data_IF_700049287607
#
_entry.id   IF_700049287607
#
_cell.length_a   1.000
_cell.length_b   1.000
_cell.length_c   1.000
_cell.angle_alpha   90.00
_cell.angle_beta   90.00
_cell.angle_gamma   90.00
#
_symmetry.space_group_name_H-M   'P 1'
#
loop_
_entity.id
_entity.type
_entity.pdbx_description
1 polymer ?
#
# COMPACT_ATOMS: atom_id res chain seq x y z
N UNK A 1 -46.76 -21.13 32.03
CA UNK A 1 -46.07 -21.57 30.87
C UNK A 1 -45.25 -20.66 30.22
N UNK A 2 -46.07 -19.39 30.50
CA UNK A 2 -45.21 -18.14 29.37
C UNK A 2 -44.55 -17.36 30.35
N UNK A 3 -43.86 -17.33 31.86
CA UNK A 3 -42.77 -16.88 32.43
C UNK A 3 -41.73 -18.04 31.93
N UNK A 4 -41.88 -19.40 31.90
CA UNK A 4 -40.79 -20.34 31.62
C UNK A 4 -40.01 -20.28 30.01
N UNK A 5 -41.19 -19.68 29.49
CA UNK A 5 -40.94 -19.41 27.78
C UNK A 5 -39.80 -18.07 27.57
N UNK A 6 -40.32 -16.87 28.29
CA UNK A 6 -39.69 -15.89 28.91
C UNK A 6 -38.28 -15.69 29.29
N UNK A 7 -38.06 -16.19 30.25
CA UNK A 7 -36.82 -16.57 30.86
C UNK A 7 -35.87 -17.49 30.08
N UNK A 8 -36.22 -18.59 29.18
CA UNK A 8 -35.60 -19.01 28.40
C UNK A 8 -34.92 -18.29 27.10
N UNK A 9 -36.24 -17.26 26.56
CA UNK A 9 -35.63 -16.81 25.31
C UNK A 9 -34.86 -15.73 25.92
N UNK A 10 -35.04 -15.11 26.89
CA UNK A 10 -34.02 -13.98 28.05
C UNK A 10 -32.31 -14.49 28.01
N UNK A 11 -32.49 -15.89 28.18
CA UNK A 11 -31.33 -16.56 28.66
C UNK A 11 -30.55 -16.35 27.13
N UNK A 12 -31.23 -16.76 25.98
CA UNK A 12 -31.13 -17.71 24.83
C UNK A 12 -30.32 -16.15 24.73
N UNK A 13 -30.80 -14.91 24.08
CA UNK A 13 -30.41 -13.53 24.20
C UNK A 13 -28.89 -13.41 24.75
N UNK A 14 -28.53 -13.30 26.16
CA UNK A 14 -28.01 -13.03 26.47
C UNK A 14 -26.39 -14.00 25.96
N UNK A 15 -26.78 -15.69 26.17
CA UNK A 15 -25.86 -16.28 25.64
C UNK A 15 -25.19 -16.20 24.06
N UNK A 16 -26.17 -15.64 23.01
CA UNK A 16 -25.99 -14.99 22.23
C UNK A 16 -24.80 -13.79 21.67
N UNK A 17 -25.47 -13.12 23.12
CA UNK A 17 -24.78 -11.89 22.60
C UNK A 17 -23.18 -11.80 23.53
N UNK A 18 -23.40 -12.87 24.57
CA UNK A 18 -21.65 -12.99 24.71
C UNK A 18 -20.88 -13.66 23.79
N UNK A 19 -21.55 -14.56 22.58
CA UNK A 19 -20.84 -15.29 21.65
C UNK A 19 -20.78 -14.27 20.89
N UNK A 20 -21.56 -13.58 19.98
CA UNK A 20 -20.92 -11.80 19.49
C UNK A 20 -20.32 -11.30 19.86
N UNK A 21 -19.94 -10.80 21.16
CA UNK A 21 -19.11 -10.37 21.81
C UNK A 21 -17.44 -10.70 21.91
N UNK A 22 -17.87 -12.14 21.90
CA UNK A 22 -16.35 -13.00 21.78
C UNK A 22 -15.87 -12.99 20.00
N UNK A 23 -17.01 -13.08 19.67
CA UNK A 23 -16.21 -13.42 18.14
C UNK A 23 -16.24 -11.69 17.67
N UNK A 24 -16.39 -10.57 18.30
CA UNK A 24 -15.97 -9.27 17.66
C UNK A 24 -14.24 -9.02 18.18
N UNK A 25 -13.95 -9.47 19.23
CA UNK A 25 -12.36 -9.65 19.69
C UNK A 25 -11.87 -10.57 19.21
N UNK A 26 -12.25 -11.63 18.54
CA UNK A 26 -11.40 -12.79 17.33
C UNK A 26 -11.32 -11.73 16.01
N UNK A 27 -12.60 -11.06 15.57
CA UNK A 27 -12.22 -10.57 14.19
C UNK A 27 -11.46 -9.39 14.36
N UNK A 28 -11.28 -8.13 14.92
CA UNK A 28 -10.76 -7.21 15.60
C UNK A 28 -9.14 -7.90 15.90
N UNK A 29 -8.50 -9.24 16.23
CA UNK A 29 -7.48 -10.05 16.74
C UNK A 29 -6.90 -10.18 15.07
N UNK A 30 -7.96 -10.43 14.45
CA UNK A 30 -7.93 -11.56 13.05
C UNK A 30 -7.21 -10.30 11.88
N UNK A 31 -8.12 -9.23 11.80
CA UNK A 31 -7.42 -8.20 11.10
C UNK A 31 -5.83 -7.48 12.05
N UNK A 32 -5.92 -7.24 13.28
CA UNK A 32 -4.59 -6.99 13.48
C UNK A 32 -3.46 -7.64 13.05
N UNK A 33 -3.80 -9.00 12.99
CA UNK A 33 -2.42 -10.36 12.96
C UNK A 33 -2.22 -10.17 10.99
N UNK A 34 -3.45 -9.76 10.63
CA UNK A 34 -3.22 -9.82 8.95
C UNK A 34 -2.33 -8.02 8.44
N UNK A 35 -2.62 -6.93 8.94
CA UNK A 35 -1.99 -5.98 8.87
C UNK A 35 -0.34 -5.90 9.35
N UNK A 36 0.03 -6.80 10.44
CA UNK A 36 1.34 -7.18 10.72
C UNK A 36 1.95 -7.77 10.26
N UNK A 37 1.19 -8.94 9.23
CA UNK A 37 1.76 -10.04 8.42
C UNK A 37 1.90 -9.26 7.40
N UNK A 38 1.41 -8.53 6.14
CA UNK A 38 1.47 -7.40 5.90
C UNK A 38 2.50 -6.24 6.02
N UNK A 39 2.78 -6.15 6.88
CA UNK A 39 3.86 -4.68 7.23
C UNK A 39 5.20 -6.00 6.99
N UNK A 40 4.79 -7.00 7.97
CA UNK A 40 6.22 -7.99 8.15
C UNK A 40 6.55 -8.19 7.04
N UNK A 41 5.75 -8.69 5.51
CA UNK A 41 6.03 -9.10 4.37
C UNK A 41 6.57 -8.06 3.67
N UNK A 42 6.34 -6.84 3.62
CA UNK A 42 6.43 -5.86 2.96
C UNK A 42 7.99 -5.12 3.55
N UNK A 43 8.46 -4.98 4.72
CA UNK A 43 9.18 -4.47 5.41
C UNK A 43 10.36 -5.57 5.41
N UNK A 44 10.37 -6.58 5.75
CA UNK A 44 11.71 -7.67 5.74
C UNK A 44 11.39 -9.05 5.14
N UNK A 45 10.49 -9.45 4.65
CA UNK A 45 10.18 -10.30 3.22
C UNK A 45 11.14 -10.15 1.65
N UNK A 46 10.68 -8.46 1.59
CA UNK A 46 10.73 -8.09 0.07
C UNK A 46 11.87 -6.81 0.07
N UNK A 47 12.71 -6.71 1.06
CA UNK A 47 12.97 -5.85 0.81
C UNK A 47 14.52 -6.09 0.28
N UNK A 48 15.44 -5.21 -0.42
CA UNK A 48 16.52 -5.25 -1.08
C UNK A 48 17.79 -6.11 -0.21
N UNK A 49 17.79 -5.93 1.44
CA UNK A 49 18.48 -6.81 2.25
C UNK A 49 18.17 -8.00 2.73
N UNK A 50 16.99 -8.61 2.35
CA UNK A 50 16.61 -9.38 3.25
C UNK A 50 17.53 -10.96 2.57
N UNK A 51 17.57 -11.44 4.38
CA UNK A 51 18.33 -12.79 3.35
C UNK A 51 17.72 -13.60 2.31
N UNK A 52 18.38 -14.51 1.29
CA UNK A 52 18.24 -15.41 0.20
C UNK A 52 16.43 -15.17 0.18
N UNK A 53 15.84 -14.36 -0.83
CA UNK A 53 14.55 -14.34 -0.87
C UNK A 53 14.20 -15.98 -1.58
N UNK A 54 15.04 -16.92 -1.88
CA UNK A 54 14.32 -18.59 -2.40
C UNK A 54 14.57 -19.30 -1.38
N UNK A 55 14.90 -18.89 0.08
CA UNK A 55 14.66 -19.96 0.88
C UNK A 55 12.94 -19.34 2.02
N UNK A 56 13.12 -18.07 1.86
CA UNK A 56 11.95 -17.37 2.25
C UNK A 56 10.54 -17.89 1.42
N UNK A 57 10.83 -18.14 0.19
CA UNK A 57 9.82 -18.33 -1.12
C UNK A 57 9.49 -19.90 -0.92
N UNK A 58 10.10 -20.65 -0.61
CA UNK A 58 9.87 -22.40 -0.32
C UNK A 58 9.43 -22.63 1.21
N UNK A 59 9.92 -21.64 2.23
CA UNK A 59 8.52 -21.89 3.48
C UNK A 59 7.84 -21.32 3.35
N UNK A 60 7.27 -20.15 2.98
CA UNK A 60 5.85 -19.21 2.22
C UNK A 60 5.26 -20.65 1.73
N UNK A 61 5.84 -21.37 0.85
CA UNK A 61 5.10 -22.21 -0.38
C UNK A 61 4.93 -23.22 0.33
N UNK A 62 5.57 -23.49 1.56
CA UNK A 62 5.16 -25.08 2.53
C UNK A 62 4.30 -24.77 3.41
N UNK A 63 4.01 -23.03 3.92
CA UNK A 63 2.57 -22.92 4.93
C UNK A 63 1.49 -22.73 4.01
N UNK A 64 1.43 -22.28 3.44
CA UNK A 64 0.18 -21.53 2.87
C UNK A 64 0.43 -21.42 1.16
N UNK A 65 0.16 -22.22 0.69
CA UNK A 65 0.50 -21.84 -1.02
C UNK A 65 -0.13 -20.93 -1.69
N UNK A 66 -1.66 -20.65 -1.32
CA UNK A 66 -2.53 -20.06 -1.78
C UNK A 66 -2.40 -18.28 -1.52
N UNK A 67 -1.95 -18.27 -0.09
CA UNK A 67 -1.39 -16.89 0.00
C UNK A 67 0.04 -16.32 -0.16
N UNK A 68 0.60 -17.53 -0.13
CA UNK A 68 2.25 -17.23 -1.17
C UNK A 68 2.24 -16.43 -2.90
N UNK A 69 0.87 -17.48 -3.34
CA UNK A 69 0.60 -17.36 -4.75
C UNK A 69 0.29 -15.30 -4.78
N UNK A 70 -0.94 -15.19 -3.95
CA UNK A 70 -1.34 -13.80 -3.60
C UNK A 70 -0.21 -12.75 -3.29
N UNK A 71 0.54 -12.88 -2.44
CA UNK A 71 1.88 -11.97 -2.20
C UNK A 71 2.88 -12.24 -3.40
N UNK A 72 2.91 -12.94 -3.79
CA UNK A 72 3.67 -13.01 -5.13
C UNK A 72 3.07 -11.97 -6.42
N UNK A 73 1.51 -12.25 -5.90
CA UNK A 73 0.93 -11.68 -7.37
C UNK A 73 1.10 -9.89 -7.37
N UNK A 74 1.17 -9.84 -6.06
CA UNK A 74 1.32 -8.46 -5.31
C UNK A 74 2.58 -7.86 -5.54
N UNK A 75 3.66 -8.37 -5.46
CA UNK A 75 5.36 -7.91 -5.85
C UNK A 75 5.19 -8.11 -6.95
N UNK A 76 4.46 -8.89 -8.11
CA UNK A 76 4.96 -8.50 -9.16
C UNK A 76 4.45 -7.66 -10.12
N UNK A 77 2.83 -7.22 -9.20
CA UNK A 77 2.18 -5.75 -9.43
C UNK A 77 2.80 -4.89 -9.24
N UNK A 78 3.56 -4.61 -7.95
CA UNK A 78 4.48 -3.49 -7.37
C UNK A 78 5.82 -3.51 -8.43
N UNK A 79 6.18 -4.23 -8.69
CA UNK A 79 7.15 -4.31 -9.54
C UNK A 79 7.24 -3.96 -11.05
N UNK A 80 6.23 -4.12 -11.51
CA UNK A 80 5.27 -3.25 -12.93
C UNK A 80 5.32 -2.24 -12.47
N UNK A 81 4.40 -1.93 -11.93
CA UNK A 81 4.03 -0.32 -11.46
C UNK A 81 5.61 0.64 -10.96
N UNK A 82 6.56 -0.19 -10.60
CA UNK A 82 7.63 0.66 -10.44
C UNK A 82 8.58 0.92 -11.74
N UNK A 83 8.58 0.23 -12.56
CA UNK A 83 9.05 -0.19 -13.64
C UNK A 83 8.21 0.89 -14.78
N UNK A 84 7.10 1.16 -14.81
CA UNK A 84 6.19 2.35 -15.10
C UNK A 84 6.62 3.06 -14.92
N UNK A 85 6.37 3.92 -14.03
CA UNK A 85 6.64 5.10 -12.99
C UNK A 85 8.35 5.78 -13.49
N UNK A 86 9.25 4.31 -13.30
CA UNK A 86 10.11 4.83 -13.88
C UNK A 86 10.45 5.01 -15.61
N UNK A 87 9.80 4.44 -16.41
CA UNK A 87 9.65 4.60 -17.62
C UNK A 87 9.13 6.38 -17.90
N UNK A 88 8.04 6.20 -17.39
CA UNK A 88 7.48 7.63 -17.20
C UNK A 88 8.60 9.40 -17.10
N UNK A 89 8.99 8.53 -15.98
CA UNK A 89 10.50 9.78 -15.44
C UNK A 89 11.09 9.70 -16.02
N UNK A 90 11.64 8.63 -16.98
CA UNK A 90 12.94 8.76 -18.32
C UNK A 90 12.46 9.85 -19.53
N UNK A 91 10.78 9.08 -19.67
CA UNK A 91 10.55 10.04 -20.80
C UNK A 91 10.34 11.44 -20.58
N UNK A 92 9.99 12.02 -19.41
CA UNK A 92 9.82 13.46 -18.98
C UNK A 92 10.92 14.23 -18.61
N UNK A 93 12.04 13.14 -18.39
CA UNK A 93 13.35 13.72 -18.05
C UNK A 93 14.27 14.25 -19.33
N UNK A 94 13.75 13.67 -20.55
CA UNK A 94 14.23 14.04 -21.77
C UNK A 94 13.13 15.44 -22.55
N UNK A 95 12.30 15.57 -22.02
CA UNK A 95 11.73 16.77 -22.32
C UNK A 95 11.91 17.78 -21.99
N UNK A 96 11.88 19.42 -22.34
CA UNK A 96 11.64 20.12 -21.99
C UNK A 96 11.25 20.37 -20.41
N UNK A 97 11.91 21.19 -19.94
CA UNK A 97 11.38 20.99 -18.19
C UNK A 97 10.59 21.90 -18.07
N UNK A 98 9.97 22.78 -18.83
CA UNK A 98 8.71 23.46 -19.19
C UNK A 98 7.72 22.71 -19.60
N UNK A 99 7.78 22.20 -20.71
CA UNK A 99 7.18 21.43 -21.47
C UNK A 99 6.59 20.18 -20.07
N UNK A 100 7.88 19.27 -19.67
CA UNK A 100 7.26 18.64 -18.36
C UNK A 100 6.64 19.16 -17.38
N UNK A 101 7.19 20.10 -16.74
CA UNK A 101 6.34 21.30 -16.18
C UNK A 101 4.76 20.80 -16.02
N UNK A 102 4.51 21.68 -17.12
CA UNK A 102 3.45 22.09 -17.85
C UNK A 102 2.15 20.62 -17.70
N UNK A 103 2.59 19.84 -18.38
CA UNK A 103 1.56 18.06 -18.41
C UNK A 103 2.04 18.06 -17.05
N UNK A 104 2.96 17.72 -15.89
CA UNK A 104 2.99 17.14 -14.96
C UNK A 104 1.45 18.05 -13.87
N UNK A 105 1.46 19.32 -13.97
CA UNK A 105 0.62 20.22 -13.19
C UNK A 105 -0.48 19.69 -13.31
N UNK A 106 -1.18 19.59 -14.83
CA UNK A 106 -2.50 19.08 -14.84
C UNK A 106 -2.97 17.71 -14.26
N UNK A 107 -2.20 16.60 -14.02
CA UNK A 107 -2.54 15.19 -12.90
C UNK A 107 -2.39 15.82 -12.00
N UNK A 108 -3.66 17.22 -11.41
CA UNK A 108 -4.15 17.53 -10.22
C UNK A 108 -4.84 16.62 -9.56
N UNK A 109 -5.52 15.16 -10.02
CA UNK A 109 -6.13 14.12 -9.58
C UNK A 109 -5.43 13.05 -9.00
N UNK A 110 -4.19 13.16 -9.59
CA UNK A 110 -2.85 12.07 -9.51
C UNK A 110 -1.53 12.48 -8.97
N UNK A 111 -1.90 13.27 -7.84
CA UNK A 111 -0.37 14.00 -6.86
C UNK A 111 0.25 13.32 -6.78
N UNK A 112 0.33 11.88 -5.81
CA UNK A 112 0.97 11.28 -5.53
C UNK A 112 1.73 10.56 -6.79
N UNK A 113 0.98 9.90 -7.79
CA UNK A 113 2.03 9.25 -9.07
C UNK A 113 3.04 10.41 -9.92
N UNK A 114 2.27 11.69 -9.65
CA UNK A 114 4.15 13.05 -10.25
C UNK A 114 4.85 13.01 -9.01
N UNK A 115 4.63 12.98 -7.88
CA UNK A 115 5.68 12.92 -6.85
C UNK A 115 6.66 11.33 -7.07
N UNK A 116 5.83 10.30 -7.62
CA UNK A 116 6.68 9.18 -7.64
C UNK A 116 7.38 9.22 -9.04
N UNK A 117 6.91 9.59 -10.09
CA UNK A 117 7.49 10.09 -11.31
C UNK A 117 8.99 11.11 -11.16
N UNK A 118 8.77 12.21 -10.06
CA UNK A 118 9.86 13.08 -9.55
C UNK A 118 10.85 12.60 -9.04
N UNK A 119 10.28 11.11 -8.09
CA UNK A 119 11.21 10.68 -7.07
C UNK A 119 12.47 9.79 -8.18
N UNK A 120 11.94 9.10 -9.13
CA UNK A 120 12.17 8.72 -10.17
C UNK A 120 14.08 8.94 -11.08
N UNK A 121 13.39 10.95 -11.09
CA UNK A 121 14.38 11.75 -11.75
C UNK A 121 15.65 11.56 -10.86
N UNK A 122 16.62 12.31 -11.74
CA UNK A 122 17.66 12.90 -10.94
C UNK A 122 17.57 13.97 -10.39
N UNK A 123 18.16 14.44 -9.20
CA UNK A 123 18.06 15.69 -8.67
C UNK A 123 18.17 16.50 -9.66
N UNK A 124 19.18 17.02 -10.41
CA UNK A 124 18.82 17.79 -11.41
C UNK A 124 17.82 18.08 -12.49
N UNK A 125 17.70 17.27 -13.19
CA UNK A 125 15.68 16.86 -13.78
C UNK A 125 15.19 17.39 -13.14
N UNK A 126 14.92 16.89 -11.65
CA UNK A 126 13.52 17.33 -10.80
C UNK A 126 13.65 18.57 -10.40
N UNK A 127 14.97 19.16 -10.00
CA UNK A 127 15.19 20.50 -9.71
C UNK A 127 15.03 21.24 -11.28
N UNK A 128 15.17 21.23 -11.94
CA UNK A 128 14.73 21.93 -13.27
C UNK A 128 13.33 21.88 -13.61
N UNK A 129 12.64 20.72 -13.37
CA UNK A 129 11.11 20.70 -13.73
C UNK A 129 10.44 21.55 -12.47
N UNK A 130 10.83 21.25 -11.43
CA UNK A 130 10.04 21.93 -10.06
C UNK A 130 9.95 23.18 -10.38
N UNK A 131 11.30 24.17 -10.86
CA UNK A 131 11.83 25.59 -11.17
C UNK A 131 11.07 26.03 -11.92
N UNK A 132 10.01 25.65 -13.21
CA UNK A 132 8.83 25.84 -14.23
C UNK A 132 7.39 25.49 -14.07
N UNK A 133 7.48 24.54 -12.33
CA UNK A 133 5.92 24.59 -11.97
C UNK A 133 5.55 25.76 -11.57
N UNK A 134 3.82 26.00 -10.82
CA UNK A 134 3.49 26.91 -10.21
C UNK A 134 4.51 26.60 -8.50
N UNK A 135 4.34 27.58 -7.93
CA UNK A 135 4.96 27.71 -6.84
C UNK A 135 4.34 26.94 -5.44
N UNK A 136 2.81 26.97 -5.52
CA UNK A 136 2.42 26.51 -4.86
C UNK A 136 2.39 24.85 -5.03
N UNK A 137 2.23 24.64 -6.39
CA UNK A 137 1.89 22.74 -6.87
C UNK A 137 3.49 22.29 -6.50
N UNK A 138 4.64 22.94 -6.99
CA UNK A 138 6.17 22.45 -6.69
C UNK A 138 6.08 22.32 -5.24
N UNK A 139 5.41 23.05 -4.66
CA UNK A 139 5.75 23.13 -2.77
C UNK A 139 4.51 21.93 -2.50
N UNK A 140 3.77 21.86 -2.75
CA UNK A 140 2.96 20.32 -2.54
C UNK A 140 3.80 19.31 -3.32
N UNK A 141 4.24 19.02 -4.40
CA UNK A 141 4.72 18.17 -4.95
C UNK A 141 5.92 17.50 -3.42
N UNK A 142 6.73 18.89 -3.26
CA UNK A 142 7.86 18.20 -2.02
C UNK A 142 7.45 18.22 -0.66
N UNK A 143 6.50 18.36 -0.45
CA UNK A 143 5.34 18.03 0.86
C UNK A 143 5.22 16.03 0.81
N UNK A 144 4.81 15.96 -0.52
CA UNK A 144 4.55 14.37 -0.79
C UNK A 144 6.10 13.45 -0.67
N UNK A 145 7.01 13.94 -1.58
CA UNK A 145 8.19 13.32 -1.60
C UNK A 145 9.22 13.57 0.00
N UNK A 146 8.55 14.43 0.68
CA UNK A 146 9.12 14.55 1.91
C UNK A 146 8.12 14.87 3.41
N UNK A 147 8.03 13.82 3.71
CA UNK A 147 6.42 14.47 4.64
C UNK A 147 7.09 14.36 5.91
#
# INVERSE_FOLDING_TARGET
>A
TRRSSDLASAQQIADLQAEVDRLKVFEENQEYYEQLKDEFDREVVFTDNAPDISEYKKWYESIDADNAAALYAEVVRQLEHKQEVQDWAAAYAKMDAKNAAAILQEMTGDTNLVAEILECMTAKQRAAILAEMDTVFAAKMTKIMYP
#
